data_IF_822510729883
#
_entry.id   IF_822510729883
#
_cell.length_a   1.000
_cell.length_b   1.000
_cell.length_c   1.000
_cell.angle_alpha   90.00
_cell.angle_beta   90.00
_cell.angle_gamma   90.00
#
_symmetry.space_group_name_H-M   'P 1'
#
loop_
_entity.id
_entity.type
_entity.pdbx_description
1 polymer ?
#
# COMPACT_ATOMS: atom_id res chain seq x y z
N UNK A 1 17.96 -12.62 12.47
CA UNK A 1 18.06 -11.08 12.34
C UNK A 1 16.77 -11.37 13.50
N UNK A 2 17.00 -10.20 14.37
CA UNK A 2 16.23 -9.97 15.85
C UNK A 2 15.59 -9.02 15.38
N UNK A 3 14.25 -9.33 14.86
CA UNK A 3 12.49 -8.37 14.35
C UNK A 3 12.65 -7.26 15.46
N UNK A 4 12.92 -6.03 15.20
CA UNK A 4 12.60 -4.94 16.50
C UNK A 4 10.98 -4.91 16.18
N UNK A 5 10.02 -5.94 17.01
CA UNK A 5 8.46 -5.40 16.81
C UNK A 5 8.31 -3.70 17.65
N UNK A 6 7.82 -2.70 16.62
CA UNK A 6 7.53 -1.00 17.02
C UNK A 6 6.39 -1.15 18.08
N UNK A 7 5.53 -0.15 17.80
CA UNK A 7 4.52 0.07 18.49
C UNK A 7 3.28 1.05 17.62
N UNK A 8 2.27 0.31 17.24
CA UNK A 8 0.99 1.13 16.41
C UNK A 8 1.18 1.42 14.92
N UNK A 9 2.07 -0.06 14.43
CA UNK A 9 2.00 0.17 12.62
C UNK A 9 1.28 -0.94 12.68
N UNK A 10 0.70 -1.54 11.15
CA UNK A 10 0.61 -2.66 10.59
C UNK A 10 1.87 -2.57 9.52
N UNK A 11 2.62 -3.67 9.36
CA UNK A 11 3.13 -3.85 8.08
C UNK A 11 2.80 -5.28 7.95
N UNK A 12 3.72 -5.61 6.18
CA UNK A 12 3.33 -6.98 5.45
C UNK A 12 4.61 -6.46 4.93
N UNK A 13 5.46 -8.11 4.87
CA UNK A 13 6.18 -8.11 3.32
C UNK A 13 5.90 -9.42 2.84
N UNK A 14 6.19 -9.03 1.26
CA UNK A 14 6.24 -10.67 0.86
C UNK A 14 7.93 -11.06 0.11
N UNK A 15 8.12 -11.97 0.61
CA UNK A 15 9.78 -12.51 0.43
C UNK A 15 10.39 -12.20 -0.75
N UNK A 16 11.09 -10.53 -0.86
CA UNK A 16 11.86 -10.25 -1.58
C UNK A 16 11.13 -8.88 -2.73
N UNK A 17 10.02 -8.45 -2.74
CA UNK A 17 9.45 -7.67 -3.50
C UNK A 17 9.10 -6.68 -3.06
N UNK A 18 7.94 -6.59 -2.53
CA UNK A 18 7.72 -5.06 -1.37
C UNK A 18 7.14 -4.96 -0.43
N UNK A 19 7.37 -4.20 0.26
CA UNK A 19 6.75 -3.72 1.99
C UNK A 19 6.00 -2.68 1.76
N UNK A 20 5.04 -2.89 2.71
CA UNK A 20 4.22 -1.81 3.33
C UNK A 20 4.10 -1.32 4.48
N UNK A 21 3.94 -0.55 5.10
CA UNK A 21 3.68 0.47 6.23
C UNK A 21 2.11 1.45 6.71
N UNK A 22 1.54 0.55 7.64
CA UNK A 22 0.20 1.45 8.05
C UNK A 22 0.95 2.04 9.34
N UNK A 23 0.58 3.38 9.31
CA UNK A 23 0.43 4.40 10.61
C UNK A 23 -1.04 4.12 11.15
N UNK A 24 -1.10 3.69 12.17
CA UNK A 24 -2.15 2.97 13.26
C UNK A 24 -3.28 4.17 13.83
N UNK A 25 -2.21 5.13 13.78
CA UNK A 25 -2.75 6.20 14.31
C UNK A 25 -3.58 7.27 13.29
N UNK A 26 -4.61 7.75 13.96
CA UNK A 26 -5.93 8.57 13.07
C UNK A 26 -5.60 9.41 13.11
N UNK A 27 -4.49 10.22 12.52
CA UNK A 27 -4.05 11.72 12.55
C UNK A 27 -3.70 11.97 11.06
N UNK A 28 -4.85 11.63 10.25
CA UNK A 28 -5.01 12.28 8.67
C UNK A 28 -5.65 12.78 8.60
N UNK A 29 -5.33 14.28 7.18
CA UNK A 29 -6.86 14.62 6.72
C UNK A 29 -7.34 13.98 5.35
N UNK A 30 -8.49 14.07 5.19
CA UNK A 30 -8.90 13.77 4.16
C UNK A 30 -9.24 14.55 2.79
N UNK A 31 -8.67 14.32 1.36
CA UNK A 31 -8.51 15.35 0.62
C UNK A 31 -9.96 14.92 0.54
N UNK A 32 -10.36 16.36 -0.80
CA UNK A 32 -11.98 16.31 -1.41
C UNK A 32 -11.57 15.04 -2.64
N UNK A 33 -10.74 14.92 -3.35
CA UNK A 33 -10.19 14.06 -4.53
C UNK A 33 -9.17 13.06 -4.01
N UNK A 34 -9.12 12.30 -5.62
CA UNK A 34 -7.99 11.22 -5.18
C UNK A 34 -7.81 10.58 -6.23
N UNK A 35 -7.01 10.55 -7.02
CA UNK A 35 -6.63 10.07 -8.37
C UNK A 35 -5.73 8.73 -8.13
N UNK A 36 -6.26 7.55 -9.16
CA UNK A 36 -5.72 6.42 -9.49
C UNK A 36 -5.63 6.45 -10.47
N UNK A 37 -4.05 5.54 -10.78
CA UNK A 37 -3.35 5.22 -12.22
C UNK A 37 -2.48 4.49 -12.25
N UNK A 38 -2.88 3.95 -13.36
CA UNK A 38 -1.11 2.45 -13.05
C UNK A 38 -0.18 2.69 -13.05
N UNK A 39 1.03 2.50 -12.59
CA UNK A 39 2.58 2.61 -12.53
C UNK A 39 2.82 0.95 -11.81
N UNK A 40 4.36 1.26 -12.80
CA UNK A 40 4.94 -0.30 -11.86
C UNK A 40 5.51 0.10 -11.27
N UNK A 41 5.96 -1.00 -10.31
CA UNK A 41 6.15 -1.36 -8.96
C UNK A 41 7.14 -2.89 -8.97
N UNK A 42 8.18 -3.06 -8.48
CA UNK A 42 9.32 -4.19 -8.64
C UNK A 42 9.87 -3.75 -7.51
N UNK A 43 11.14 -4.88 -7.38
CA UNK A 43 12.18 -5.21 -6.31
C UNK A 43 12.59 -3.80 -5.94
N UNK A 44 12.46 -2.94 -7.32
CA UNK A 44 13.76 -1.71 -6.75
C UNK A 44 13.36 -0.13 -7.35
N UNK A 45 12.49 0.02 -5.66
CA UNK A 45 11.98 1.51 -5.50
C UNK A 45 12.14 1.91 -4.76
N UNK A 46 12.37 3.63 -4.30
CA UNK A 46 12.67 4.08 -2.93
C UNK A 46 11.00 3.83 -2.20
N UNK A 47 11.43 4.17 -0.81
CA UNK A 47 9.57 4.63 0.22
C UNK A 47 8.68 5.62 -0.37
N UNK A 48 7.84 5.02 -1.22
CA UNK A 48 6.93 6.04 -1.23
C UNK A 48 5.64 6.49 -0.75
N UNK A 49 5.46 7.69 0.05
CA UNK A 49 4.84 8.16 1.36
C UNK A 49 3.71 9.19 0.97
N UNK A 50 3.75 9.62 -0.40
CA UNK A 50 2.74 10.49 -0.94
C UNK A 50 1.58 9.87 -1.32
N UNK A 51 0.20 10.29 -1.30
CA UNK A 51 -1.04 9.77 -1.73
C UNK A 51 -0.92 9.04 -3.33
N UNK A 52 -0.37 9.94 -4.07
CA UNK A 52 -0.45 9.44 -6.15
C UNK A 52 0.14 7.96 -6.03
N UNK A 53 1.32 7.75 -5.08
CA UNK A 53 2.00 6.80 -5.34
C UNK A 53 1.26 5.51 -4.48
N UNK A 54 0.81 5.93 -3.28
CA UNK A 54 0.17 4.78 -2.60
C UNK A 54 -1.33 4.63 -3.51
N UNK A 55 -2.18 5.63 -4.02
CA UNK A 55 -2.99 5.39 -4.84
C UNK A 55 -3.09 4.25 -6.04
N UNK A 56 -1.82 4.67 -6.62
CA UNK A 56 -1.18 3.62 -7.52
C UNK A 56 -0.72 2.18 -7.51
N UNK A 57 -0.64 2.26 -6.83
CA UNK A 57 0.08 1.14 -5.80
C UNK A 57 -0.96 -0.36 -5.50
N UNK A 58 -2.40 0.83 -5.19
CA UNK A 58 -4.03 0.10 -4.75
C UNK A 58 -4.21 -0.50 -5.91
N UNK A 59 -4.44 0.81 -6.72
CA UNK A 59 -5.10 0.38 -8.17
C UNK A 59 -4.16 -0.52 -8.52
N UNK A 60 -2.64 -0.45 -9.13
CA UNK A 60 -2.44 -1.68 -9.74
C UNK A 60 -2.06 -2.92 -9.04
N UNK A 61 -2.11 -2.97 -8.03
CA UNK A 61 -2.41 -3.87 -7.50
C UNK A 61 -3.76 -4.70 -7.10
N UNK A 62 -4.83 -4.35 -7.24
CA UNK A 62 -6.09 -4.31 -7.38
C UNK A 62 -6.15 -5.18 -9.07
N UNK A 63 -5.52 -4.64 -9.64
CA UNK A 63 -5.44 -5.03 -11.52
C UNK A 63 -5.24 -6.48 -11.60
N UNK A 64 -4.00 -6.15 -10.86
CA UNK A 64 -3.59 -7.82 -10.92
C UNK A 64 -4.40 -8.76 -9.83
N UNK A 65 -4.24 -8.72 -8.82
CA UNK A 65 -4.98 -9.46 -7.88
C UNK A 65 -7.16 -9.35 -7.44
N UNK A 66 -7.46 -8.93 -7.98
CA UNK A 66 -8.99 -9.04 -7.85
C UNK A 66 -9.61 -7.72 -8.14
N UNK A 67 -9.13 -7.05 -9.74
CA UNK A 67 -9.94 -5.85 -10.13
C UNK A 67 -11.39 -5.58 -9.42
N UNK A 68 -12.11 -6.50 -9.71
CA UNK A 68 -13.55 -6.21 -9.52
C UNK A 68 -13.96 -5.48 -7.66
N UNK A 69 -12.67 -5.68 -6.85
CA UNK A 69 -12.64 -5.64 -5.16
C UNK A 69 -12.62 -4.38 -5.25
N UNK A 70 -11.84 -3.49 -6.33
CA UNK A 70 -11.52 -1.94 -6.55
C UNK A 70 -12.78 -1.23 -6.46
N UNK A 71 -13.49 -1.39 -7.75
CA UNK A 71 -15.46 -0.89 -7.49
C UNK A 71 -15.94 -0.99 -6.50
N UNK A 72 -16.02 -2.32 -5.96
CA UNK A 72 -16.97 -2.63 -5.03
C UNK A 72 -16.74 -2.59 -3.78
N UNK A 73 -15.68 -2.34 -3.71
CA UNK A 73 -15.37 -2.16 -1.86
C UNK A 73 -14.51 -0.47 -1.89
N UNK A 74 -13.63 -0.80 -2.98
CA UNK A 74 -12.59 0.80 -2.56
C UNK A 74 -13.32 1.94 -3.17
N UNK A 75 -13.72 2.62 -4.10
CA UNK A 75 -14.29 3.26 -4.30
C UNK A 75 -15.94 3.46 -3.50
N UNK A 76 -16.84 2.88 -2.52
CA UNK A 76 -18.14 2.81 -1.57
C UNK A 76 -17.18 3.43 -0.78
N UNK A 77 -15.85 3.23 -0.29
CA UNK A 77 -15.68 3.12 1.05
C UNK A 77 -15.11 5.04 1.01
N UNK A 78 -14.28 5.36 -0.15
CA UNK A 78 -14.04 6.43 -0.11
C UNK A 78 -15.42 7.12 -0.85
N UNK A 79 -15.73 7.31 -1.59
CA UNK A 79 -17.26 7.91 -1.43
C UNK A 79 -17.94 8.56 -0.59
N UNK A 80 -18.23 7.13 0.47
CA UNK A 80 -19.11 7.48 1.32
C UNK A 80 -18.43 8.60 2.06
N UNK A 81 -16.91 8.97 2.66
CA UNK A 81 -16.55 10.05 3.11
C UNK A 81 -15.98 11.22 2.51
N UNK A 82 -17.04 11.63 1.72
CA UNK A 82 -17.20 12.91 0.46
C UNK A 82 -15.81 12.64 -0.28
N UNK A 83 -15.05 11.66 -1.04
CA UNK A 83 -13.85 11.66 -1.46
C UNK A 83 -13.92 11.21 -2.78
N UNK A 84 -13.86 12.48 -3.93
CA UNK A 84 -14.38 11.81 -5.34
C UNK A 84 -12.80 11.40 -5.77
N UNK A 85 -13.53 10.21 -6.48
CA UNK A 85 -12.65 9.51 -6.90
C UNK A 85 -12.51 9.55 -9.05
N UNK A 86 -11.20 9.51 -9.03
CA UNK A 86 -10.58 9.58 -10.49
C UNK A 86 -9.93 8.32 -10.64
N UNK A 87 -10.06 7.54 -11.28
CA UNK A 87 -9.32 6.20 -11.45
C UNK A 87 -8.95 6.33 -13.40
N UNK A 88 -7.18 6.26 -13.88
CA UNK A 88 -7.45 5.78 -15.61
C UNK A 88 -8.20 4.83 -16.05
N UNK A 89 -8.43 4.63 -17.47
CA UNK A 89 -9.14 3.51 -17.78
C UNK A 89 -8.09 2.70 -18.54
N UNK A 90 -8.45 1.48 -18.71
CA UNK A 90 -7.56 0.33 -18.77
C UNK A 90 -7.22 0.33 -19.95
N UNK A 91 -7.53 1.10 -21.25
CA UNK A 91 -7.92 0.70 -22.66
C UNK A 91 -6.16 2.24 -22.76
N UNK A 92 -5.67 2.67 -21.31
CA UNK A 92 -4.46 3.25 -21.68
C UNK A 92 -3.79 2.46 -21.34
N UNK A 93 -3.72 1.40 -20.79
CA UNK A 93 -2.65 0.43 -20.40
C UNK A 93 -1.68 0.10 -21.16
N UNK A 94 -0.70 0.91 -21.36
CA UNK A 94 0.42 0.30 -22.10
C UNK A 94 0.84 -1.15 -21.51
N UNK A 95 1.36 -2.27 -22.14
CA UNK A 95 2.01 -3.42 -21.72
C UNK A 95 2.97 -3.59 -20.33
N UNK A 96 3.51 -2.20 -20.27
CA UNK A 96 4.69 -2.26 -20.05
C UNK A 96 4.29 -2.06 -17.86
N UNK A 97 3.05 -1.82 -17.59
CA UNK A 97 3.39 -2.09 -16.02
C UNK A 97 3.41 -3.39 -15.37
N UNK A 98 3.95 -3.09 -14.87
CA UNK A 98 4.81 -4.41 -14.02
C UNK A 98 4.96 -4.52 -12.56
N UNK A 99 4.32 -5.35 -11.71
CA UNK A 99 3.79 -5.38 -10.29
C UNK A 99 3.99 -6.92 -9.75
N UNK A 100 5.29 -7.17 -9.10
CA UNK A 100 6.15 -7.77 -8.54
C UNK A 100 5.27 -8.40 -6.97
N UNK A 101 4.46 -8.07 -6.95
CA UNK A 101 3.45 -8.60 -5.95
C UNK A 101 3.15 -10.48 -5.57
N UNK A 102 3.39 -11.45 -6.09
CA UNK A 102 3.14 -12.61 -6.42
C UNK A 102 2.50 -12.94 -5.10
N UNK A 103 2.61 -12.58 -3.78
CA UNK A 103 1.92 -13.16 -2.57
C UNK A 103 1.70 -11.95 -1.48
N UNK A 104 1.03 -11.15 -2.07
CA UNK A 104 0.73 -9.40 -1.30
C UNK A 104 -0.96 -9.62 -1.37
N UNK A 105 -1.24 -10.74 -1.87
CA UNK A 105 -3.09 -10.66 -1.87
C UNK A 105 -3.34 -11.22 0.02
N UNK A 106 -3.16 -11.18 0.58
CA UNK A 106 -3.55 -10.57 2.10
C UNK A 106 -3.73 -9.81 2.52
N UNK A 107 -2.93 -8.62 2.02
CA UNK A 107 -2.88 -6.93 1.95
C UNK A 107 -4.35 -6.27 1.42
N UNK A 108 -4.25 -6.70 -0.23
CA UNK A 108 -5.31 -6.21 -0.52
C UNK A 108 -6.80 -6.58 -0.14
N UNK A 109 -6.93 -7.97 0.40
CA UNK A 109 -8.28 -8.82 0.86
C UNK A 109 -8.40 -7.58 2.45
N UNK A 110 -7.16 -7.00 3.25
CA UNK A 110 -7.48 -6.84 4.68
C UNK A 110 -7.52 -5.33 4.34
N UNK A 111 -7.10 -4.59 3.20
CA UNK A 111 -7.67 -3.02 3.28
C UNK A 111 -8.79 -2.93 2.13
N UNK A 112 -9.12 -4.27 1.33
CA UNK A 112 -10.82 -3.76 0.76
C UNK A 112 -11.91 -4.33 2.08
N UNK A 113 -11.31 -4.41 3.19
CA UNK A 113 -12.31 -4.69 4.00
C UNK A 113 -12.48 -4.24 5.60
N UNK A 114 -11.49 -3.28 5.74
CA UNK A 114 -11.04 -2.05 6.49
C UNK A 114 -11.23 -1.18 6.10
N UNK A 115 -12.14 -0.21 6.26
CA UNK A 115 -12.52 1.26 6.02
C UNK A 115 -11.09 2.30 6.55
N UNK A 116 -10.67 1.91 7.73
CA UNK A 116 -9.89 2.29 8.70
C UNK A 116 -8.83 2.16 8.09
N UNK A 117 -8.35 1.04 7.99
CA UNK A 117 -6.72 1.07 7.42
C UNK A 117 -6.80 1.18 6.29
N UNK A 118 -7.59 1.31 5.38
CA UNK A 118 -7.54 2.01 3.78
C UNK A 118 -6.94 3.15 3.60
N UNK A 119 -7.82 4.02 4.27
CA UNK A 119 -7.58 5.67 5.10
C UNK A 119 -6.32 6.12 5.62
N UNK A 120 -6.21 4.96 6.68
CA UNK A 120 -4.68 4.78 7.18
C UNK A 120 -3.84 5.00 6.39
N UNK A 121 -3.71 3.69 5.33
CA UNK A 121 -2.91 3.43 4.46
C UNK A 121 -2.39 4.87 3.26
N UNK A 122 -3.81 5.02 2.57
CA UNK A 122 -3.81 6.20 1.98
C UNK A 122 -3.54 7.68 1.85
N UNK A 123 -3.71 7.84 3.37
CA UNK A 123 -3.57 9.52 3.98
C UNK A 123 -2.73 9.81 4.96
N UNK A 124 -2.52 8.65 6.08
CA UNK A 124 -1.27 9.20 7.13
C UNK A 124 0.00 9.46 5.86
N UNK A 125 0.52 10.21 6.45
CA UNK A 125 1.84 10.61 5.76
C UNK A 125 3.05 9.86 6.77
N UNK A 126 2.49 9.41 7.56
CA UNK A 126 3.73 8.09 8.30
C UNK A 126 3.75 6.61 7.69
N UNK A 127 2.14 6.49 6.71
CA UNK A 127 2.41 5.56 5.78
C UNK A 127 2.90 5.44 4.68
N UNK A 128 3.98 4.17 4.35
CA UNK A 128 4.35 4.60 3.30
C UNK A 128 4.83 2.96 2.74
N UNK A 129 5.46 2.37 1.37
CA UNK A 129 5.37 1.55 1.13
C UNK A 129 6.79 1.40 0.06
N UNK A 130 7.44 0.60 0.00
CA UNK A 130 9.19 0.54 -0.48
C UNK A 130 8.90 -0.82 -0.96
N UNK A 131 10.50 -0.93 -1.85
CA UNK A 131 10.88 -2.53 -2.64
C UNK A 131 11.05 -3.30 -1.55
N UNK A 132 11.59 -4.63 -2.05
CA UNK A 132 11.62 -5.71 -1.06
C UNK A 132 13.49 -5.58 -0.71
N UNK A 133 13.92 -4.89 -1.21
CA UNK A 133 15.79 -4.45 -1.35
C UNK A 133 15.60 -3.46 -0.60
N UNK A 134 14.56 -2.30 -0.34
CA UNK A 134 14.94 -1.59 0.70
C UNK A 134 14.35 -1.66 2.12
N UNK A 135 13.08 -2.26 2.16
CA UNK A 135 12.50 -2.92 2.85
C UNK A 135 13.12 -3.97 4.15
N UNK A 136 14.94 -4.73 3.38
CA UNK A 136 15.48 -5.40 4.39
C UNK A 136 16.63 -4.41 4.84
N UNK A 137 16.86 -3.62 4.40
CA UNK A 137 18.02 -2.95 4.43
C UNK A 137 17.79 -1.55 5.86
N UNK A 138 17.85 -2.34 6.90
CA UNK A 138 17.89 -1.70 7.94
C UNK A 138 18.49 -0.04 8.53
N UNK A 139 18.96 0.61 7.31
CA UNK A 139 19.26 2.22 6.97
C UNK A 139 18.27 2.47 6.56
N UNK A 140 17.35 2.48 5.90
CA UNK A 140 16.52 3.13 5.31
C UNK A 140 15.66 3.59 7.26
N UNK A 141 15.06 2.56 7.71
CA UNK A 141 14.24 2.70 9.12
C UNK A 141 14.98 3.24 10.09
N UNK A 142 16.26 3.49 9.83
CA UNK A 142 17.28 4.37 10.50
C UNK A 142 17.31 5.95 10.76
N UNK A 143 17.09 6.60 9.36
CA UNK A 143 16.56 7.88 9.13
C UNK A 143 15.36 8.33 8.89
N UNK A 144 14.32 7.68 9.03
CA UNK A 144 13.01 7.79 9.20
C UNK A 144 12.70 7.40 10.45
N UNK A 145 12.55 9.03 11.94
CA UNK A 145 12.11 8.87 13.22
C UNK A 145 10.63 8.11 13.02
N UNK A 146 10.54 6.70 12.60
CA UNK A 146 9.18 6.74 12.80
C UNK A 146 9.34 4.92 13.38
N UNK A 147 8.47 4.70 14.23
CA UNK A 147 8.58 3.55 14.82
C UNK A 147 7.22 2.44 14.28
N UNK A 148 7.87 1.76 13.29
CA UNK A 148 7.15 0.97 12.14
C UNK A 148 7.04 -0.75 12.93
N UNK A 149 6.21 -1.72 12.61
CA UNK A 149 6.04 -2.96 12.87
C UNK A 149 5.74 -4.18 11.99
N UNK A 150 6.99 -5.37 11.99
CA UNK A 150 6.94 -6.12 10.62
C UNK A 150 5.79 -7.37 10.89
N UNK A 151 5.30 -7.81 10.06
CA UNK A 151 4.66 -8.54 9.66
C UNK A 151 5.20 -9.49 8.46
N UNK A 152 6.03 -10.73 8.81
CA UNK A 152 6.49 -11.51 7.18
C UNK A 152 5.16 -12.37 7.06
N UNK A 153 5.35 -12.28 6.12
CA UNK A 153 4.39 -13.67 5.43
C UNK A 153 5.01 -15.04 5.16
N UNK A 154 5.67 -15.29 6.30
CA UNK A 154 6.64 -16.67 5.95
C UNK A 154 6.11 -17.62 7.09
N UNK A 155 5.36 -18.26 6.06
CA UNK A 155 5.27 -19.92 6.94
C UNK A 155 3.85 -20.17 7.21
N UNK A 156 2.83 -20.70 6.74
CA UNK A 156 1.77 -21.45 6.94
C UNK A 156 2.58 -22.87 7.58
N UNK A 157 2.86 -23.00 8.35
CA UNK A 157 2.81 -24.17 9.23
C UNK A 157 1.97 -25.21 9.66
#
# INVERSE_FOLDING_TARGET
MKTKIRRGFFETNSSSSHGVCIDLINDFQLPSTIYFRFNSFGTFFGPYNDLMMKASYLYTGFYHYNYAWFFTRIIPMLEKNNIQVFYEDMEDISFDHYFDAVWFGSFFDLISKDELLLKQFLFSPRSFLTGGMYGSDDKFYKNLDYECYVYSAAGIG
#
